data_IF_351745882746
#
_entry.id   IF_351745882746
#
_cell.length_a   1.000
_cell.length_b   1.000
_cell.length_c   1.000
_cell.angle_alpha   90.00
_cell.angle_beta   90.00
_cell.angle_gamma   90.00
#
_symmetry.space_group_name_H-M   'P 1'
#
loop_
_entity.id
_entity.type
_entity.pdbx_description
1 polymer ?
#
# COMPACT_ATOMS: atom_id res chain seq x y z
N UNK A 1 15.20 -33.48 20.51
CA UNK A 1 16.33 -32.29 20.13
C UNK A 1 15.46 -31.33 19.53
N UNK A 2 15.52 -30.17 19.91
CA UNK A 2 14.76 -28.84 19.62
C UNK A 2 15.68 -28.28 18.46
N UNK A 3 15.04 -28.53 16.88
CA UNK A 3 15.72 -28.31 15.94
C UNK A 3 15.99 -26.66 16.07
N UNK A 4 17.10 -25.73 16.17
CA UNK A 4 17.65 -24.63 16.00
C UNK A 4 17.10 -24.09 14.50
N UNK A 5 16.33 -23.46 14.86
CA UNK A 5 15.28 -23.07 13.73
C UNK A 5 15.78 -21.60 13.51
N UNK A 6 16.56 -20.97 14.14
CA UNK A 6 17.46 -19.67 13.65
C UNK A 6 18.27 -20.38 12.76
N UNK A 7 19.54 -21.37 12.30
CA UNK A 7 20.05 -22.08 12.13
C UNK A 7 19.34 -22.66 10.45
N UNK A 8 18.18 -23.22 10.97
CA UNK A 8 17.34 -23.56 9.94
C UNK A 8 17.10 -22.59 9.15
N UNK A 9 16.47 -21.20 9.20
CA UNK A 9 16.05 -20.07 8.54
C UNK A 9 17.46 -19.71 7.89
N UNK A 10 18.22 -19.51 8.52
CA UNK A 10 19.77 -19.14 7.68
C UNK A 10 20.16 -19.89 6.34
N UNK A 11 19.47 -21.57 6.30
CA UNK A 11 20.23 -22.11 5.69
C UNK A 11 19.28 -22.16 4.43
N UNK A 12 17.93 -21.90 4.40
CA UNK A 12 17.17 -22.36 3.78
C UNK A 12 15.93 -21.40 2.74
N UNK A 13 15.70 -20.48 4.59
CA UNK A 13 15.10 -19.61 3.52
C UNK A 13 15.21 -18.44 3.20
N UNK A 14 15.29 -17.81 1.69
CA UNK A 14 15.18 -16.96 1.33
C UNK A 14 14.42 -15.42 1.63
N UNK A 15 15.09 -14.43 2.19
CA UNK A 15 14.33 -13.47 3.00
C UNK A 15 14.12 -12.88 2.29
N UNK A 16 12.42 -12.20 1.76
CA UNK A 16 12.34 -10.76 0.58
C UNK A 16 12.66 -9.73 1.06
N UNK A 17 13.14 -8.33 0.28
CA UNK A 17 13.48 -7.22 1.17
C UNK A 17 14.33 -6.94 2.13
N UNK A 18 15.64 -7.95 1.98
CA UNK A 18 16.66 -8.18 3.14
C UNK A 18 17.61 -7.94 2.41
N UNK A 19 18.53 -7.44 3.40
CA UNK A 19 20.15 -7.59 3.40
C UNK A 19 20.47 -8.87 3.81
N UNK A 20 20.57 -9.50 2.24
CA UNK A 20 21.12 -10.95 2.69
C UNK A 20 22.03 -11.37 3.39
N UNK A 21 23.72 -10.72 3.15
CA UNK A 21 24.51 -10.50 3.67
C UNK A 21 24.73 -10.51 5.29
N UNK A 22 23.97 -9.45 5.90
CA UNK A 22 23.92 -9.11 6.98
C UNK A 22 23.14 -10.17 7.43
N UNK A 23 21.64 -10.68 7.28
CA UNK A 23 21.25 -11.89 7.50
C UNK A 23 21.72 -13.23 8.45
N UNK A 24 22.66 -13.32 7.53
CA UNK A 24 23.50 -14.44 7.71
C UNK A 24 24.28 -14.34 9.14
N UNK A 25 24.58 -13.47 9.38
CA UNK A 25 25.15 -13.05 11.10
C UNK A 25 24.08 -12.27 12.19
N UNK A 26 22.89 -11.67 11.61
CA UNK A 26 21.82 -10.73 12.58
C UNK A 26 21.34 -12.24 13.19
N UNK A 27 20.46 -11.56 14.46
CA UNK A 27 19.84 -12.95 15.09
C UNK A 27 18.36 -12.58 14.33
N UNK A 28 17.18 -13.63 14.03
CA UNK A 28 16.37 -13.64 13.53
C UNK A 28 15.14 -14.25 14.75
N UNK A 29 14.67 -12.77 13.88
CA UNK A 29 13.00 -12.37 15.19
C UNK A 29 12.24 -13.54 14.17
N UNK A 30 11.85 -14.45 15.20
CA UNK A 30 10.67 -15.80 15.01
C UNK A 30 9.44 -15.43 15.65
N UNK A 31 8.19 -14.93 15.13
CA UNK A 31 7.11 -15.23 15.32
C UNK A 31 6.20 -15.70 16.24
N UNK A 32 6.27 -16.12 16.81
CA UNK A 32 4.75 -17.66 17.15
C UNK A 32 3.38 -17.67 16.73
N UNK A 33 2.88 -16.38 17.63
CA UNK A 33 1.42 -15.93 17.39
C UNK A 33 1.18 -14.64 17.81
N UNK A 34 -0.03 -14.22 17.44
CA UNK A 34 -0.71 -13.00 17.52
C UNK A 34 -2.10 -13.14 18.00
N UNK A 35 -2.30 -12.07 18.72
CA UNK A 35 -3.94 -12.13 19.39
C UNK A 35 -3.74 -10.40 19.33
N UNK A 36 -4.99 -9.77 19.01
CA UNK A 36 -5.67 -8.63 19.23
C UNK A 36 -4.53 -7.55 17.97
N UNK A 37 -3.80 -6.62 18.38
CA UNK A 37 -2.83 -5.95 18.06
C UNK A 37 -1.60 -5.97 18.41
N UNK A 38 -1.32 -7.70 19.35
CA UNK A 38 0.13 -8.03 19.32
C UNK A 38 0.41 -9.16 18.71
N UNK A 39 1.61 -9.42 18.46
CA UNK A 39 2.50 -10.55 18.43
C UNK A 39 3.24 -11.03 19.76
N UNK A 40 3.75 -12.43 19.17
CA UNK A 40 4.73 -12.46 20.03
C UNK A 40 5.35 -13.76 19.80
N UNK A 41 6.95 -13.40 20.37
CA UNK A 41 7.93 -14.06 19.52
C UNK A 41 7.87 -15.45 20.37
N UNK A 42 9.14 -16.25 20.15
CA UNK A 42 9.23 -17.96 19.96
C UNK A 42 9.50 -18.13 21.92
N UNK A 43 9.79 -17.02 22.25
CA UNK A 43 10.49 -17.25 24.02
C UNK A 43 9.36 -16.47 24.73
N UNK A 44 7.90 -16.38 23.97
CA UNK A 44 6.90 -15.52 24.83
C UNK A 44 6.88 -13.87 25.15
N UNK A 45 7.59 -13.49 24.60
CA UNK A 45 8.01 -11.99 25.20
C UNK A 45 6.59 -11.18 23.65
N UNK A 46 5.99 -10.45 24.23
CA UNK A 46 4.77 -9.89 23.67
C UNK A 46 5.50 -8.40 22.99
N UNK A 47 4.84 -8.12 21.92
CA UNK A 47 5.20 -6.78 21.34
C UNK A 47 3.46 -6.01 20.68
N UNK A 48 3.54 -4.42 21.02
CA UNK A 48 2.77 -4.46 19.86
C UNK A 48 2.96 -4.22 18.45
N UNK A 49 2.15 -4.58 17.72
CA UNK A 49 2.36 -4.13 16.13
C UNK A 49 1.51 -3.18 15.83
N UNK A 50 2.96 -2.22 15.55
CA UNK A 50 2.70 -0.56 15.22
C UNK A 50 2.61 -0.60 13.31
N UNK A 51 2.43 -1.19 12.73
CA UNK A 51 2.67 -1.56 11.31
C UNK A 51 1.70 -2.54 10.83
N UNK A 52 0.57 -2.83 11.19
CA UNK A 52 -0.32 -3.96 11.12
C UNK A 52 -0.03 -5.26 10.23
N UNK A 53 1.15 -5.92 10.66
CA UNK A 53 1.87 -6.44 10.04
C UNK A 53 2.87 -6.16 8.92
N UNK A 54 2.37 -5.98 7.75
CA UNK A 54 2.54 -5.26 6.26
C UNK A 54 1.38 -4.31 6.07
N UNK A 55 0.92 -3.36 6.91
CA UNK A 55 -0.40 -2.54 6.21
C UNK A 55 -1.52 -3.47 5.85
N UNK A 56 -1.70 -4.57 6.31
CA UNK A 56 -2.78 -5.45 6.33
C UNK A 56 -3.30 -6.12 7.17
N UNK A 57 -3.20 -6.56 8.48
CA UNK A 57 -3.80 -6.88 9.71
C UNK A 57 -4.78 -5.99 10.38
N UNK A 58 -5.70 -5.39 9.61
CA UNK A 58 -6.88 -4.31 9.72
C UNK A 58 -7.47 -4.60 10.88
N UNK A 59 -7.97 -5.61 11.44
CA UNK A 59 -9.06 -6.41 12.68
C UNK A 59 -7.48 -6.86 13.16
N UNK A 60 -6.46 -6.90 13.07
CA UNK A 60 -5.24 -7.32 13.90
C UNK A 60 -5.36 -9.05 13.90
N UNK A 61 -5.20 -10.13 14.95
CA UNK A 61 -4.61 -10.84 14.91
C UNK A 61 -5.58 -11.81 15.75
N UNK A 62 -5.79 -13.21 15.46
CA UNK A 62 -6.75 -14.17 16.01
C UNK A 62 -8.22 -13.98 16.08
N UNK A 63 -9.28 -13.37 14.96
CA UNK A 63 -10.11 -13.27 14.56
C UNK A 63 -10.96 -14.56 14.12
N UNK A 64 -11.40 -14.85 15.42
CA UNK A 64 -12.12 -16.17 14.74
C UNK A 64 -13.09 -16.59 13.94
N UNK A 65 -13.40 -15.36 13.65
CA UNK A 65 -14.81 -15.61 12.38
C UNK A 65 -14.48 -15.80 10.97
N UNK A 66 -13.09 -15.10 10.99
CA UNK A 66 -12.13 -15.31 9.86
C UNK A 66 -11.25 -16.89 9.82
N UNK A 67 -11.64 -17.10 10.72
CA UNK A 67 -10.59 -18.65 10.69
C UNK A 67 -11.72 -19.59 10.33
N UNK A 68 -13.07 -19.70 11.14
CA UNK A 68 -14.43 -19.95 10.89
C UNK A 68 -14.23 -20.34 9.14
N UNK A 69 -15.11 -18.84 8.58
CA UNK A 69 -15.08 -18.34 7.23
C UNK A 69 -14.17 -19.78 6.24
N UNK A 70 -13.26 -19.25 6.67
CA UNK A 70 -12.04 -19.88 5.96
C UNK A 70 -12.55 -21.46 5.71
N UNK A 71 -12.34 -22.22 6.97
CA UNK A 71 -12.44 -23.29 7.63
C UNK A 71 -14.00 -24.37 6.88
N UNK A 72 -14.99 -23.38 7.04
CA UNK A 72 -16.09 -23.44 6.39
C UNK A 72 -16.25 -23.94 4.92
N UNK A 73 -15.66 -22.36 4.08
CA UNK A 73 -15.46 -22.78 2.52
C UNK A 73 -14.45 -23.45 2.32
N UNK A 74 -13.57 -23.90 2.70
CA UNK A 74 -12.83 -24.72 2.40
C UNK A 74 -13.22 -26.52 2.67
N UNK A 75 -14.30 -26.55 3.85
CA UNK A 75 -14.66 -27.74 3.66
C UNK A 75 -16.32 -28.10 2.40
N UNK A 76 -16.58 -26.96 2.19
CA UNK A 76 -17.60 -26.67 1.65
C UNK A 76 -17.15 -27.21 -0.31
N UNK A 77 -15.97 -26.04 -0.57
CA UNK A 77 -15.33 -26.05 -1.97
C UNK A 77 -14.23 -25.39 -1.67
N UNK A 78 -12.92 -26.11 -1.41
CA UNK A 78 -11.63 -25.93 -1.14
C UNK A 78 -10.78 -25.17 -2.68
N UNK A 79 -11.62 -25.37 -3.99
CA UNK A 79 -10.89 -24.52 -5.08
C UNK A 79 -11.68 -24.91 -6.12
N UNK A 80 -12.18 -23.90 -6.79
CA UNK A 80 -12.68 -23.71 -8.37
C UNK A 80 -11.83 -22.70 -9.08
N UNK A 81 -12.20 -22.72 -10.38
CA UNK A 81 -11.66 -21.40 -11.22
C UNK A 81 -12.36 -20.55 -11.73
N UNK A 82 -12.43 -19.63 -11.79
CA UNK A 82 -13.62 -18.54 -12.60
C UNK A 82 -13.09 -18.99 -14.12
N UNK A 83 -12.52 -19.48 -14.84
CA UNK A 83 -12.20 -19.65 -16.17
C UNK A 83 -13.51 -19.87 -17.16
N UNK A 84 -13.93 -19.90 -18.26
CA UNK A 84 -14.55 -20.47 -19.08
C UNK A 84 -16.11 -20.58 -18.41
N UNK A 85 -16.04 -19.25 -17.56
CA UNK A 85 -17.26 -18.58 -16.93
C UNK A 85 -18.09 -19.75 -16.06
N UNK A 86 -17.20 -20.09 -15.79
CA UNK A 86 -17.61 -21.00 -14.23
C UNK A 86 -17.54 -19.84 -12.96
N UNK A 87 -18.35 -20.00 -11.79
CA UNK A 87 -18.10 -19.45 -11.02
C UNK A 87 -18.77 -19.91 -9.61
N UNK A 88 -18.63 -19.39 -8.68
CA UNK A 88 -19.00 -19.59 -7.49
C UNK A 88 -19.52 -18.49 -6.40
N UNK A 89 -20.53 -18.88 -5.10
CA UNK A 89 -20.84 -17.44 -4.71
C UNK A 89 -19.92 -16.99 -4.02
N UNK A 90 -18.91 -17.43 -3.25
CA UNK A 90 -18.22 -16.28 -2.66
C UNK A 90 -17.48 -15.19 -3.32
N UNK A 91 -16.94 -15.37 -4.82
CA UNK A 91 -16.76 -14.83 -5.92
C UNK A 91 -17.68 -14.30 -6.00
N UNK A 92 -19.18 -14.11 -6.50
CA UNK A 92 -20.23 -13.46 -7.03
C UNK A 92 -20.57 -12.30 -6.03
N UNK A 93 -20.56 -12.79 -4.69
CA UNK A 93 -20.99 -11.75 -3.52
C UNK A 93 -19.81 -10.98 -3.13
N UNK A 94 -18.92 -11.33 -3.31
CA UNK A 94 -17.47 -10.24 -3.00
C UNK A 94 -17.73 -9.46 -3.67
N UNK A 95 -17.67 -9.82 -5.22
CA UNK A 95 -17.98 -8.42 -6.63
C UNK A 95 -19.04 -7.75 -6.48
N UNK A 96 -20.33 -8.69 -5.95
CA UNK A 96 -21.26 -7.55 -5.81
C UNK A 96 -20.74 -6.54 -4.72
N UNK A 97 -20.29 -6.68 -3.69
CA UNK A 97 -20.03 -6.05 -2.51
C UNK A 97 -19.23 -4.95 -3.03
N UNK A 98 -18.13 -4.77 -3.87
CA UNK A 98 -16.78 -4.31 -4.00
C UNK A 98 -17.45 -2.88 -5.12
N UNK A 99 -18.21 -3.64 -5.97
CA UNK A 99 -18.57 -2.78 -6.57
C UNK A 99 -19.90 -1.64 -5.81
N UNK A 100 -20.24 -2.46 -4.86
CA UNK A 100 -21.32 -1.33 -4.29
C UNK A 100 -20.95 -0.48 -3.10
N UNK A 101 -19.38 -0.72 -3.11
CA UNK A 101 -18.33 0.16 -2.14
C UNK A 101 -17.80 0.97 -2.92
N UNK A 102 -17.63 0.67 -4.34
CA UNK A 102 -16.45 1.61 -5.03
C UNK A 102 -17.47 2.72 -5.90
N UNK A 103 -16.91 4.45 -6.33
CA UNK A 103 -16.81 5.04 -6.77
C UNK A 103 -18.05 4.83 -8.06
N UNK A 104 -17.75 3.97 -8.69
CA UNK A 104 -18.33 3.75 -9.79
C UNK A 104 -19.75 2.72 -9.64
N UNK A 105 -20.97 3.64 -10.55
CA UNK A 105 -22.05 3.23 -10.65
C UNK A 105 -22.38 1.92 -11.10
N UNK A 106 -21.84 1.19 -12.09
CA UNK A 106 -21.94 0.07 -12.63
C UNK A 106 -19.95 -0.27 -12.83
N UNK A 107 -19.70 -1.38 -12.90
CA UNK A 107 -18.18 -1.90 -13.40
C UNK A 107 -18.51 -3.43 -13.35
N UNK A 108 -17.18 -3.72 -13.33
CA UNK A 108 -16.08 -5.39 -12.91
C UNK A 108 -15.53 -5.37 -12.01
N UNK A 109 -15.24 -6.66 -11.31
CA UNK A 109 -14.18 -6.44 -10.53
C UNK A 109 -13.47 -8.11 -11.17
N UNK A 110 -12.30 -7.88 -11.52
CA UNK A 110 -11.08 -8.74 -11.31
C UNK A 110 -10.08 -9.47 -10.18
N UNK A 111 -10.20 -10.44 -10.02
CA UNK A 111 -9.37 -11.49 -8.71
C UNK A 111 -8.21 -11.30 -8.73
N UNK A 112 -6.99 -11.18 -8.37
CA UNK A 112 -5.90 -11.70 -8.34
C UNK A 112 -4.84 -11.93 -6.64
N UNK A 113 -3.82 -12.50 -6.69
CA UNK A 113 -3.77 -12.49 -5.70
C UNK A 113 -2.42 -11.84 -4.64
N UNK A 114 -2.26 -11.08 -4.93
CA UNK A 114 -1.31 -9.83 -4.75
C UNK A 114 -1.38 -8.22 -5.48
N UNK A 115 -1.52 -7.12 -4.77
CA UNK A 115 -1.51 -5.86 -4.90
C UNK A 115 -0.17 -6.09 -6.38
N UNK A 116 1.12 -6.46 -6.24
CA UNK A 116 1.26 -6.64 -7.35
C UNK A 116 0.90 -7.20 -8.82
N UNK A 117 0.46 -8.42 -9.04
CA UNK A 117 -0.01 -9.00 -9.62
C UNK A 117 -1.60 -8.49 -10.61
N UNK A 118 -2.28 -7.42 -9.26
CA UNK A 118 -3.77 -6.25 -9.24
C UNK A 118 -3.04 -5.33 -10.45
N UNK A 119 -1.71 -4.88 -10.06
CA UNK A 119 -1.47 -3.60 -11.04
C UNK A 119 -0.53 -4.04 -12.41
N UNK A 120 -0.02 -5.42 -12.18
CA UNK A 120 0.07 -5.77 -13.71
C UNK A 120 -1.43 -6.14 -14.64
N UNK A 121 -2.28 -6.56 -13.74
CA UNK A 121 -3.24 -6.38 -14.59
C UNK A 121 -4.17 -5.20 -14.75
N UNK A 122 -4.10 -3.94 -13.97
CA UNK A 122 -4.14 -2.89 -14.43
C UNK A 122 -3.54 -2.71 -16.07
N UNK A 123 -2.30 -2.48 -16.14
CA UNK A 123 -1.35 -2.35 -17.28
C UNK A 123 -2.39 -3.11 -18.57
N UNK A 124 -2.03 -4.22 -18.18
CA UNK A 124 -2.77 -5.43 -19.83
C UNK A 124 -4.76 -4.69 -19.66
N UNK A 125 -5.41 -4.48 -18.75
CA UNK A 125 -6.52 -3.83 -19.07
C UNK A 125 -6.51 -2.34 -19.95
N UNK A 126 -5.68 -1.57 -19.45
CA UNK A 126 -5.41 -0.60 -20.30
C UNK A 126 -4.65 -0.79 -21.78
N UNK A 127 -3.61 -1.78 -21.79
CA UNK A 127 -3.39 -2.40 -22.76
C UNK A 127 -4.14 -2.59 -24.12
N UNK A 128 -5.30 -3.44 -23.28
CA UNK A 128 -6.09 -4.44 -24.05
C UNK A 128 -7.50 -3.40 -24.80
N UNK A 129 -7.67 -2.50 -23.72
CA UNK A 129 -8.56 -1.47 -23.94
C UNK A 129 -8.16 -0.62 -24.93
N UNK A 130 -6.97 0.36 -25.21
CA UNK A 130 -6.63 1.06 -25.73
C UNK A 130 -6.13 0.33 -26.93
N UNK A 131 -6.14 -0.88 -27.50
CA UNK A 131 -5.61 -1.70 -28.64
C UNK A 131 -7.20 -2.28 -29.29
N UNK A 132 -8.37 -2.42 -28.66
CA UNK A 132 -9.81 -2.50 -28.70
C UNK A 132 -10.31 -1.49 -28.96
N UNK A 133 -9.99 -0.18 -29.27
CA UNK A 133 -9.91 1.09 -29.72
C UNK A 133 -9.55 1.71 -31.10
N UNK A 134 -8.75 0.85 -30.73
CA UNK A 134 -7.44 1.28 -32.70
C UNK A 134 -6.50 2.07 -31.96
N UNK A 135 -6.14 2.39 -31.04
CA UNK A 135 -5.42 3.04 -30.08
C UNK A 135 -3.91 2.83 -29.30
N UNK A 136 -2.97 1.51 -30.90
CA UNK A 136 -2.06 1.18 -30.77
C UNK A 136 -1.41 1.88 -30.10
N UNK A 137 -0.83 3.07 -30.21
CA UNK A 137 0.69 3.66 -29.52
C UNK A 137 -0.08 4.05 -28.11
N UNK A 138 -0.54 4.19 -27.66
CA UNK A 138 -1.05 3.75 -25.95
C UNK A 138 -0.40 3.04 -25.27
N UNK A 139 0.43 2.94 -24.69
CA UNK A 139 1.40 1.76 -23.98
C UNK A 139 1.98 2.23 -22.67
N UNK A 140 2.34 3.43 -23.24
CA UNK A 140 3.22 4.34 -21.79
C UNK A 140 2.45 4.41 -20.68
N UNK A 141 3.21 4.41 -19.13
CA UNK A 141 2.26 4.19 -17.86
C UNK A 141 3.21 5.37 -17.35
N UNK A 142 2.66 6.51 -16.61
CA UNK A 142 3.62 7.61 -15.68
C UNK A 142 2.78 7.62 -14.42
N UNK A 143 3.98 7.01 -13.77
CA UNK A 143 3.83 7.22 -11.86
C UNK A 143 4.77 7.94 -11.35
N UNK A 144 5.13 7.51 -10.00
CA UNK A 144 5.48 9.18 -9.04
C UNK A 144 7.00 8.53 -8.80
N UNK A 145 8.06 9.08 -8.86
CA UNK A 145 9.35 8.99 -7.57
C UNK A 145 8.84 8.54 -6.14
N UNK A 146 9.51 7.75 -6.15
CA UNK A 146 8.79 7.22 -4.66
C UNK A 146 7.68 5.99 -4.46
N UNK A 147 7.21 6.22 -4.94
CA UNK A 147 5.53 5.17 -5.35
C UNK A 147 6.38 3.85 -5.45
N UNK A 148 5.17 3.18 -4.96
CA UNK A 148 5.62 1.68 -4.60
C UNK A 148 4.01 0.74 -5.13
N UNK A 149 4.05 0.01 -6.66
CA UNK A 149 3.29 -0.16 -6.97
C UNK A 149 3.33 -1.92 -7.26
N UNK A 150 4.03 -2.48 -6.39
CA UNK A 150 4.74 -3.93 -6.73
C UNK A 150 6.26 -4.45 -7.34
N UNK A 151 6.03 -5.84 -7.36
CA UNK A 151 7.64 -6.16 -7.52
C UNK A 151 7.68 -7.02 -8.24
N UNK A 152 6.47 -7.78 -9.45
CA UNK A 152 6.57 -8.22 -10.67
C UNK A 152 7.35 -7.19 -11.46
N UNK A 153 7.68 -7.91 -13.19
CA UNK A 153 8.57 -6.69 -13.57
C UNK A 153 7.88 -5.36 -14.03
N UNK A 154 6.52 -5.46 -14.24
CA UNK A 154 5.53 -4.58 -14.65
C UNK A 154 5.27 -3.60 -13.51
N UNK A 155 5.09 -4.55 -12.63
CA UNK A 155 4.38 -3.06 -11.50
C UNK A 155 6.12 -2.96 -10.95
N UNK A 156 6.90 -3.48 -10.24
CA UNK A 156 8.31 -2.66 -10.28
C UNK A 156 8.47 -1.65 -11.20
N UNK A 157 8.47 -2.20 -12.56
CA UNK A 157 8.70 -0.76 -13.18
C UNK A 157 8.09 0.15 -12.91
N UNK A 158 6.55 0.22 -12.48
CA UNK A 158 6.07 1.30 -12.00
C UNK A 158 6.30 1.66 -11.13
N UNK A 159 7.03 0.87 -9.84
CA UNK A 159 7.70 1.31 -8.82
C UNK A 159 8.47 2.27 -8.80
N UNK A 160 8.68 3.71 -8.73
CA UNK A 160 9.70 5.05 -8.22
C UNK A 160 10.80 4.97 -7.19
N UNK A 161 11.17 3.37 -6.55
CA UNK A 161 12.15 3.35 -5.59
C UNK A 161 13.69 2.56 -6.67
N UNK A 162 14.45 3.38 -6.37
CA UNK A 162 15.82 2.97 -6.98
C UNK A 162 16.26 1.85 -6.52
N UNK A 163 16.06 1.27 -5.69
CA UNK A 163 16.09 -0.32 -4.70
C UNK A 163 15.42 -1.49 -5.11
N UNK A 164 14.21 -1.32 -5.92
CA UNK A 164 13.86 -1.74 -6.74
C UNK A 164 13.96 -2.38 -8.29
N UNK A 165 14.83 -1.22 -8.62
CA UNK A 165 15.11 -1.43 -9.96
C UNK A 165 16.97 -1.71 -10.58
N UNK A 166 17.64 -1.41 -9.36
CA UNK A 166 18.98 -1.45 -9.75
C UNK A 166 19.47 -3.37 -9.43
N UNK A 167 20.05 -3.77 -10.42
CA UNK A 167 20.35 -4.82 -10.90
C UNK A 167 19.36 -6.18 -11.33
N UNK A 168 17.90 -5.37 -11.62
CA UNK A 168 16.94 -6.09 -12.15
C UNK A 168 16.43 -5.68 -13.61
N UNK A 169 17.61 -5.00 -13.94
CA UNK A 169 17.51 -4.01 -14.94
C UNK A 169 15.59 -3.34 -15.73
N UNK A 170 15.65 -2.47 -15.03
CA UNK A 170 14.21 -1.87 -14.81
C UNK A 170 14.44 -0.44 -14.53
N UNK A 171 13.55 0.54 -14.28
CA UNK A 171 11.84 0.07 -15.45
C UNK A 171 12.62 0.03 -16.91
N UNK A 172 11.64 -0.54 -17.58
CA UNK A 172 11.06 -1.09 -18.53
C UNK A 172 10.73 0.37 -19.38
N UNK A 173 11.10 0.80 -21.05
CA UNK A 173 10.88 1.83 -21.75
C UNK A 173 9.95 2.32 -21.63
N UNK A 174 8.78 1.45 -21.29
CA UNK A 174 7.37 2.60 -21.54
C UNK A 174 6.94 2.76 -19.81
N UNK A 175 7.98 3.36 -18.74
CA UNK A 175 7.45 3.77 -17.77
C UNK A 175 8.20 4.80 -17.70
N UNK A 176 7.56 5.48 -17.22
CA UNK A 176 8.09 7.18 -16.53
C UNK A 176 7.98 7.69 -14.98
N UNK A 177 8.29 8.57 -14.35
CA UNK A 177 8.36 8.31 -13.21
C UNK A 177 8.35 10.34 -13.24
N UNK A 178 7.23 11.41 -12.47
CA UNK A 178 7.16 12.30 -12.39
C UNK A 178 7.69 12.45 -10.79
N UNK A 179 7.14 13.50 -10.14
CA UNK A 179 8.05 14.52 -8.82
C UNK A 179 7.05 13.71 -8.26
N UNK A 180 7.71 13.63 -6.89
CA UNK A 180 7.26 13.24 -5.78
C UNK A 180 6.57 14.17 -5.05
N UNK A 181 5.75 14.39 -4.72
CA UNK A 181 4.42 15.01 -3.62
C UNK A 181 4.62 15.64 -2.35
N UNK A 182 6.15 15.36 -1.98
CA UNK A 182 6.74 15.25 -0.62
C UNK A 182 6.76 17.18 -0.30
N UNK A 183 6.20 17.91 -0.24
CA UNK A 183 6.69 19.35 0.48
C UNK A 183 7.77 19.48 0.73
N UNK A 184 7.66 18.73 2.36
CA UNK A 184 9.02 19.43 3.28
C UNK A 184 10.08 18.82 2.94
N UNK A 185 10.41 17.76 1.53
CA UNK A 185 11.81 17.99 1.16
C UNK A 185 12.13 17.97 -0.48
N UNK A 186 10.93 18.54 -1.36
CA UNK A 186 11.16 18.97 -2.73
C UNK A 186 10.62 19.95 -2.73
N UNK A 187 10.42 20.67 -1.90
CA UNK A 187 9.82 22.12 -2.38
C UNK A 187 11.48 23.11 -2.22
N UNK A 188 11.42 24.26 -2.90
CA UNK A 188 12.43 25.14 -3.04
C UNK A 188 12.72 26.26 -2.04
N UNK A 189 13.31 27.00 -1.73
CA UNK A 189 13.53 27.41 -0.71
C UNK A 189 12.40 29.06 -1.24
N UNK A 190 11.87 29.28 0.41
CA UNK A 190 10.71 29.73 0.16
C UNK A 190 9.58 29.69 -0.71
N UNK A 191 9.67 28.94 -1.36
CA UNK A 191 8.53 28.12 -2.42
C UNK A 191 6.78 27.74 -1.36
N UNK A 192 6.26 28.18 -1.46
CA UNK A 192 4.59 27.83 -0.93
C UNK A 192 4.18 26.29 -1.28
N UNK A 193 3.36 26.20 -0.50
CA UNK A 193 2.56 25.17 -0.96
C UNK A 193 1.70 24.97 -2.12
N UNK A 194 1.44 25.80 -2.88
CA UNK A 194 0.46 25.77 -3.71
C UNK A 194 1.24 25.83 -4.80
N UNK A 195 2.45 27.07 -4.96
CA UNK A 195 3.57 27.14 -5.85
C UNK A 195 4.16 25.89 -6.04
N UNK A 196 4.40 25.06 -5.11
CA UNK A 196 5.62 23.30 -4.92
C UNK A 196 3.89 22.50 -6.06
N UNK A 197 2.68 22.44 -5.61
CA UNK A 197 1.71 21.64 -6.39
C UNK A 197 1.84 22.31 -7.79
N UNK A 198 1.75 23.52 -8.25
CA UNK A 198 1.67 24.08 -9.79
C UNK A 198 3.00 23.80 -10.33
N UNK A 199 4.19 23.66 -9.68
CA UNK A 199 5.29 23.43 -10.33
C UNK A 199 5.43 22.24 -10.28
N UNK A 200 5.29 20.73 -9.71
CA UNK A 200 5.17 19.33 -10.03
C UNK A 200 4.18 18.86 -10.67
N UNK A 201 2.90 20.19 -10.97
CA UNK A 201 2.06 19.74 -11.82
C UNK A 201 2.52 19.80 -13.27
N UNK A 202 2.93 21.09 -13.36
CA UNK A 202 3.20 21.46 -14.75
C UNK A 202 4.59 20.46 -15.21
N UNK A 203 5.12 20.10 -13.91
CA UNK A 203 6.42 19.10 -14.77
C UNK A 203 5.57 18.38 -14.93
N UNK A 204 4.61 17.52 -14.44
CA UNK A 204 3.83 16.33 -15.20
C UNK A 204 3.29 16.74 -16.69
N UNK A 205 3.00 18.21 -17.50
CA UNK A 205 2.33 18.50 -18.16
C UNK A 205 3.81 18.36 -18.90
N UNK A 206 4.84 18.53 -18.66
CA UNK A 206 6.19 18.56 -19.91
C UNK A 206 6.05 17.28 -19.97
N UNK A 207 6.24 16.54 -18.76
CA UNK A 207 6.22 15.07 -19.59
C UNK A 207 5.61 14.39 -20.02
N UNK A 208 4.04 14.33 -20.51
CA UNK A 208 3.43 13.88 -21.08
C UNK A 208 3.38 14.63 -22.45
N UNK A 209 3.90 16.04 -23.03
CA UNK A 209 4.51 16.70 -24.13
C UNK A 209 5.30 16.11 -24.72
N UNK A 210 6.22 15.38 -24.14
CA UNK A 210 7.84 14.90 -24.13
C UNK A 210 7.87 13.70 -24.86
N UNK A 211 6.81 12.77 -24.29
CA UNK A 211 6.88 11.68 -24.46
C UNK A 211 5.50 11.33 -25.16
N UNK A 212 5.30 12.52 -25.68
CA UNK A 212 3.43 12.16 -26.67
C UNK A 212 2.25 12.10 -26.09
N UNK A 213 1.11 12.77 -25.69
CA UNK A 213 -0.02 12.78 -25.27
C UNK A 213 -0.63 11.39 -25.65
N UNK A 214 -0.64 11.07 -26.72
CA UNK A 214 -0.51 9.71 -27.56
C UNK A 214 -0.47 8.59 -27.50
N UNK A 215 0.62 8.51 -27.12
CA UNK A 215 1.41 7.12 -26.35
C UNK A 215 0.91 6.73 -25.19
N UNK A 216 0.39 7.48 -23.91
CA UNK A 216 0.29 7.63 -22.72
C UNK A 216 -0.89 6.48 -22.53
N UNK A 217 -1.04 5.43 -21.66
CA UNK A 217 -1.91 4.72 -21.74
C UNK A 217 -2.94 4.99 -20.26
N UNK A 218 -1.82 5.66 -19.25
CA UNK A 218 -2.79 5.48 -17.61
C UNK A 218 -1.89 6.29 -17.22
N UNK A 219 -1.93 7.10 -16.12
CA UNK A 219 -1.32 7.78 -14.95
C UNK A 219 -1.56 6.51 -13.64
N UNK A 220 -0.88 6.21 -12.57
CA UNK A 220 -1.14 4.96 -11.43
C UNK A 220 -0.18 6.06 -10.54
N UNK A 221 -1.15 6.06 -9.40
CA UNK A 221 -1.10 6.78 -8.15
C UNK A 221 -1.83 6.18 -7.09
N UNK A 222 -0.87 5.75 -5.55
CA UNK A 222 -1.22 5.89 -4.33
C UNK A 222 -1.87 6.95 -3.96
N UNK A 223 -3.26 6.91 -3.24
CA UNK A 223 -3.47 8.36 -2.64
C UNK A 223 -2.83 8.99 -1.42
N UNK A 224 -2.24 8.16 -1.28
CA UNK A 224 -0.81 8.49 -0.28
C UNK A 224 0.41 7.66 -0.10
N UNK A 225 1.79 7.78 -0.41
CA UNK A 225 2.69 6.91 -0.72
C UNK A 225 3.07 6.33 0.45
N UNK A 226 2.84 5.14 0.60
CA UNK A 226 3.03 4.03 1.96
C UNK A 226 4.67 3.89 1.94
N UNK A 227 4.86 3.45 1.06
CA UNK A 227 6.26 2.82 1.22
C UNK A 227 7.37 3.64 0.87
N UNK A 228 7.04 4.39 0.56
CA UNK A 228 7.68 5.77 -0.27
C UNK A 228 8.38 6.48 1.23
N UNK A 229 7.38 6.62 2.01
CA UNK A 229 7.91 6.87 3.56
C UNK A 229 6.69 7.78 4.15
N UNK A 230 5.35 7.24 3.72
CA UNK A 230 4.29 7.62 4.42
C UNK A 230 4.38 9.42 3.91
N UNK A 231 4.25 9.62 2.63
CA UNK A 231 4.16 10.81 1.97
C UNK A 231 2.85 10.85 1.70
N UNK A 232 2.53 12.19 2.30
CA UNK A 232 1.13 13.12 2.36
C UNK A 232 1.31 13.90 1.43
N UNK A 233 0.18 13.95 0.34
CA UNK A 233 0.43 14.70 -0.67
C UNK A 233 -0.18 16.06 -0.54
N UNK A 234 0.30 17.43 -0.73
CA UNK A 234 -0.07 18.63 -0.30
C UNK A 234 -1.69 18.22 -0.81
N UNK A 235 -2.22 19.43 0.06
CA UNK A 235 -3.70 19.83 -0.51
C UNK A 235 -3.61 20.15 -2.39
N UNK A 236 -4.95 20.04 -2.80
CA UNK A 236 -4.57 20.17 -4.32
C UNK A 236 -4.32 19.67 -4.99
N UNK A 237 -3.34 18.49 -4.98
CA UNK A 237 -2.33 17.97 -5.35
C UNK A 237 -3.08 16.62 -6.64
N UNK A 238 -4.34 16.05 -6.26
CA UNK A 238 -5.15 15.68 -7.19
C UNK A 238 -6.11 16.39 -8.00
N UNK A 239 -6.54 17.31 -7.26
CA UNK A 239 -7.45 18.20 -8.56
C UNK A 239 -6.38 18.79 -8.93
N UNK A 240 -5.33 18.98 -8.92
CA UNK A 240 -4.43 20.01 -10.33
C UNK A 240 -3.31 18.60 -11.54
N UNK A 241 -3.13 17.67 -10.60
CA UNK A 241 -3.04 16.56 -11.66
C UNK A 241 -3.88 16.17 -12.36
N UNK A 242 -5.25 16.12 -11.69
CA UNK A 242 -6.39 15.58 -12.74
C UNK A 242 -6.57 16.60 -13.66
N UNK A 243 -6.38 18.15 -13.63
CA UNK A 243 -6.51 19.20 -14.43
C UNK A 243 -6.25 18.84 -15.53
N UNK A 244 -4.15 18.35 -15.68
CA UNK A 244 -3.52 18.14 -16.30
C UNK A 244 -3.79 16.70 -17.02
N UNK A 245 -4.30 15.15 -16.58
CA UNK A 245 -4.72 14.28 -17.17
C UNK A 245 -5.43 14.61 -18.19
N UNK A 246 -6.70 15.16 -17.60
CA UNK A 246 -8.07 15.49 -18.43
C UNK A 246 -7.83 16.07 -19.30
N UNK A 247 -6.95 17.39 -19.72
CA UNK A 247 -6.28 18.07 -20.57
C UNK A 247 -5.89 16.82 -21.93
N UNK A 248 -5.11 15.71 -21.79
CA UNK A 248 -4.76 14.81 -22.35
C UNK A 248 -5.59 13.88 -22.41
N UNK A 249 -6.63 13.15 -22.00
CA UNK A 249 -7.66 11.97 -21.86
C UNK A 249 -6.58 10.94 -21.37
N UNK A 250 -6.07 11.32 -20.30
CA UNK A 250 -5.46 10.32 -19.89
C UNK A 250 -5.95 9.84 -18.37
N UNK A 251 -6.15 8.33 -18.33
CA UNK A 251 -7.03 8.07 -17.29
C UNK A 251 -6.07 7.89 -15.80
N UNK A 252 -6.76 7.86 -14.65
CA UNK A 252 -5.94 7.72 -13.00
C UNK A 252 -6.42 6.91 -12.99
N UNK A 253 -5.30 5.55 -12.68
CA UNK A 253 -5.36 4.39 -12.14
C UNK A 253 -5.21 4.67 -10.49
N UNK A 254 -6.02 4.64 -9.68
CA UNK A 254 -5.70 4.34 -8.14
C UNK A 254 -5.49 3.16 -7.34
N UNK A 255 -3.77 3.46 -6.75
CA UNK A 255 -3.49 1.89 -5.77
C UNK A 255 -3.89 2.15 -4.82
N UNK A 256 -4.85 1.43 -4.13
CA UNK A 256 -5.19 1.94 -3.35
C UNK A 256 -5.27 0.57 -1.94
N UNK A 257 -3.91 -0.27 -2.59
CA UNK A 257 -3.53 -1.36 -2.08
C UNK A 257 -3.40 -1.29 -0.37
N UNK A 258 -2.73 0.19 0.34
CA UNK A 258 -2.70 0.29 1.13
C UNK A 258 -3.80 1.51 2.06
N UNK A 259 -4.43 1.93 1.37
CA UNK A 259 -5.43 3.01 1.90
C UNK A 259 -6.91 3.06 1.95
N UNK A 260 -7.34 1.40 1.49
CA UNK A 260 -8.31 1.33 1.20
C UNK A 260 -8.97 0.81 2.26
N UNK A 261 -10.57 0.86 2.80
CA UNK A 261 -11.05 0.00 3.45
C UNK A 261 -11.08 0.47 5.18
N UNK A 262 -10.61 1.99 5.25
CA UNK A 262 -10.51 2.91 6.69
C UNK A 262 -9.33 3.43 6.35
N UNK A 263 -8.13 3.20 6.14
CA UNK A 263 -6.81 3.77 6.45
C UNK A 263 -6.85 4.85 6.84
N UNK A 264 -7.40 5.80 6.17
CA UNK A 264 -7.44 7.06 6.12
C UNK A 264 -8.53 8.09 6.90
N UNK A 265 -9.33 7.53 7.29
CA UNK A 265 -10.58 7.56 7.80
C UNK A 265 -12.05 7.86 6.92
N UNK A 266 -11.94 7.63 5.74
CA UNK A 266 -12.36 7.17 4.59
C UNK A 266 -12.14 5.69 4.19
N UNK A 267 -13.51 5.45 3.55
CA UNK A 267 -13.25 3.68 2.76
C UNK A 267 -12.53 3.77 1.74
N UNK A 268 -12.24 5.31 1.29
CA UNK A 268 -11.33 5.03 0.25
C UNK A 268 -10.04 5.90 0.08
N UNK A 269 -9.20 6.16 0.62
CA UNK A 269 -8.03 7.27 0.76
C UNK A 269 -8.15 8.08 -0.91
N UNK A 270 -8.51 7.88 -2.01
CA UNK A 270 -9.14 8.84 -3.17
C UNK A 270 -10.03 9.76 -2.53
N UNK A 271 -11.40 9.24 -1.90
CA UNK A 271 -12.26 10.29 -1.12
C UNK A 271 -11.17 11.38 -0.07
N UNK A 272 -10.36 10.70 0.44
CA UNK A 272 -9.76 11.79 1.23
C UNK A 272 -9.03 12.92 0.77
N UNK A 273 -8.66 12.64 -0.79
CA UNK A 273 -7.65 13.59 -1.13
C UNK A 273 -8.40 13.95 -2.47
N UNK A 274 -9.45 14.01 -3.10
CA UNK A 274 -10.30 14.47 -4.04
C UNK A 274 -9.84 13.45 -5.31
N UNK A 275 -9.21 12.18 -4.89
CA UNK A 275 -8.88 11.50 -6.20
C UNK A 275 -10.00 10.84 -6.68
N UNK A 276 -10.46 10.84 -8.48
CA UNK A 276 -11.41 10.78 -9.12
C UNK A 276 -10.66 9.49 -10.14
N UNK A 277 -10.62 8.11 -9.72
CA UNK A 277 -10.28 7.02 -10.64
C UNK A 277 -10.84 6.97 -11.57
N UNK A 278 -10.41 6.31 -12.71
CA UNK A 278 -10.85 5.23 -13.81
C UNK A 278 -10.97 3.77 -13.74
N UNK A 279 -10.28 3.42 -12.48
CA UNK A 279 -9.79 2.37 -12.13
C UNK A 279 -9.27 2.10 -10.60
N UNK A 280 -9.38 1.10 -9.52
CA UNK A 280 -8.90 0.87 -8.27
C UNK A 280 -8.17 -0.22 -8.44
N UNK A 281 -7.07 -0.48 -7.36
CA UNK A 281 -6.51 -1.99 -7.30
C UNK A 281 -6.53 -2.00 -6.19
N UNK A 282 -6.95 -3.21 -5.36
CA UNK A 282 -7.31 -3.12 -3.54
C UNK A 282 -6.36 -4.60 -3.58
N UNK A 283 -5.80 -5.26 -2.22
CA UNK A 283 -4.96 -5.76 -2.01
C UNK A 283 -5.39 -6.11 -0.28
N UNK A 284 -4.54 -6.45 0.35
CA UNK A 284 -4.05 -6.43 1.76
C UNK A 284 -5.12 -6.56 3.01
N UNK A 285 -5.83 -5.32 3.64
CA UNK A 285 -7.07 -5.16 3.95
C UNK A 285 -8.20 -5.65 3.75
N UNK A 286 -8.29 -5.71 2.13
CA UNK A 286 -9.55 -6.78 2.00
C UNK A 286 -9.54 -7.89 2.45
N UNK A 287 -8.53 -8.71 3.16
CA UNK A 287 -8.61 -10.50 3.55
C UNK A 287 -8.40 -9.67 5.51
N UNK A 288 -7.91 -8.55 5.56
CA UNK A 288 -7.43 -8.43 7.35
C UNK A 288 -5.70 -8.94 6.62
N UNK A 289 -5.18 -9.40 6.02
CA UNK A 289 -4.00 -9.94 5.58
C UNK A 289 -4.27 -11.51 6.30
N UNK A 290 -5.45 -12.14 6.07
CA UNK A 290 -5.53 -13.59 6.32
C UNK A 290 -5.71 -14.59 5.25
N UNK A 291 -6.02 -13.85 4.09
CA UNK A 291 -5.43 -15.12 2.73
C UNK A 291 -5.35 -13.93 1.93
N UNK A 292 -4.29 -14.23 0.85
CA UNK A 292 -3.70 -13.85 -0.05
C UNK A 292 -4.82 -13.27 -0.77
N UNK A 293 -5.37 -11.93 -1.66
CA UNK A 293 -6.14 -11.97 -2.46
C UNK A 293 -5.77 -10.21 -2.78
N UNK A 294 -6.40 -10.17 -4.16
CA UNK A 294 -6.74 -8.72 -4.84
C UNK A 294 -7.99 -8.65 -5.66
N UNK A 295 -8.02 -7.66 -5.94
CA UNK A 295 -9.10 -7.23 -6.80
C UNK A 295 -8.41 -5.82 -7.50
N UNK A 296 -8.80 -5.83 -8.41
CA UNK A 296 -8.88 -4.20 -9.75
C UNK A 296 -10.84 -4.79 -10.02
N UNK A 297 -10.66 -3.26 -9.50
CA UNK A 297 -12.32 -2.74 -9.88
C UNK A 297 -12.11 -1.87 -10.89
N UNK A 298 -12.93 -1.81 -12.03
CA UNK A 298 -13.06 -0.90 -13.22
C UNK A 298 -14.43 -0.76 -13.69
N UNK A 299 -14.51 0.52 -14.09
CA UNK A 299 -16.07 0.93 -14.45
C UNK A 299 -16.35 0.20 -15.85
N UNK A 300 -17.91 0.13 -16.43
CA UNK A 300 -18.29 -0.30 -17.53
C UNK A 300 -17.60 0.57 -18.96
N UNK A 301 -17.24 1.32 -18.46
CA UNK A 301 -16.45 2.39 -19.70
C UNK A 301 -15.50 2.05 -19.97
N UNK A 302 -14.51 1.54 -19.55
CA UNK A 302 -13.38 0.31 -19.56
C UNK A 302 -13.86 -0.80 -20.42
N UNK A 303 -14.37 -1.38 -19.32
CA UNK A 303 -14.89 -2.70 -19.93
C UNK A 303 -15.82 -3.27 -21.16
N UNK A 304 -16.39 -2.16 -21.40
CA UNK A 304 -16.74 -2.64 -22.71
C UNK A 304 -16.36 -3.15 -23.78
N UNK A 305 -15.32 -2.08 -24.66
CA UNK A 305 -14.18 -2.24 -25.68
C UNK A 305 -13.60 -3.73 -25.18
N UNK A 306 -13.35 -3.97 -24.07
CA UNK A 306 -12.28 -5.12 -24.02
C UNK A 306 -13.55 -6.20 -24.03
N UNK A 307 -14.77 -6.33 -23.74
CA UNK A 307 -15.77 -7.28 -23.69
C UNK A 307 -15.91 -7.51 -25.22
N UNK A 308 -16.28 -6.36 -25.92
CA UNK A 308 -16.15 -6.84 -27.57
C UNK A 308 -15.01 -7.16 -28.42
N UNK A 309 -14.14 -6.78 -28.13
CA UNK A 309 -12.94 -7.13 -28.44
C UNK A 309 -11.97 -8.48 -28.19
N UNK A 310 -12.79 -9.31 -27.03
CA UNK A 310 -13.15 -10.40 -26.60
C UNK A 310 -13.36 -11.28 -27.20
N UNK A 311 -14.57 -10.93 -27.72
CA UNK A 311 -15.55 -11.63 -28.56
C UNK A 311 -14.66 -12.12 -30.08
N UNK A 312 -14.35 -11.18 -30.60
CA UNK A 312 -14.22 -11.25 -31.77
C UNK A 312 -12.57 -12.12 -31.74
N UNK A 313 -12.26 -11.79 -30.76
CA UNK A 313 -10.77 -12.77 -30.57
C UNK A 313 -11.11 -14.72 -30.05
N UNK A 314 -12.32 -14.16 -28.90
CA UNK A 314 -12.89 -16.04 -28.94
C UNK A 314 -12.64 -15.88 -27.44
N UNK A 315 -11.91 -15.05 -26.63
CA UNK A 315 -11.28 -15.26 -25.35
C UNK A 315 -10.26 -13.91 -25.12
N UNK A 316 -10.98 -13.56 -23.52
CA UNK A 316 -9.84 -13.07 -22.52
C UNK A 316 -8.64 -13.71 -22.42
N UNK A 317 -7.52 -13.45 -22.86
CA UNK A 317 -6.63 -14.26 -22.57
C UNK A 317 -5.57 -14.22 -21.35
N UNK A 318 -6.26 -13.60 -20.22
CA UNK A 318 -5.48 -13.26 -18.73
C UNK A 318 -6.61 -14.00 -17.93
N UNK A 319 -5.66 -14.15 -16.66
CA UNK A 319 -6.19 -14.74 -15.65
C UNK A 319 -5.07 -15.76 -14.66
N UNK A 320 -5.06 -15.79 -13.74
CA UNK A 320 -4.37 -16.68 -12.49
C UNK A 320 -5.43 -17.90 -12.44
N UNK A 321 -4.46 -19.14 -12.00
CA UNK A 321 -4.78 -20.21 -11.38
C UNK A 321 -5.81 -19.72 -10.41
N UNK A 322 -5.50 -19.10 -9.31
CA UNK A 322 -6.11 -18.48 -7.81
C UNK A 322 -7.30 -17.55 -8.17
N UNK A 323 -6.86 -16.97 -9.09
CA UNK A 323 -8.46 -15.64 -9.20
C UNK A 323 -9.45 -15.81 -8.61
N UNK A 324 -10.07 -15.20 -7.70
CA UNK A 324 -11.47 -15.67 -7.43
C UNK A 324 -11.20 -16.51 -6.49
N UNK A 325 -10.01 -17.22 -5.72
CA UNK A 325 -10.00 -18.56 -4.66
C UNK A 325 -11.31 -18.71 -3.85
N UNK A 326 -12.34 -19.65 -3.85
CA UNK A 326 -13.30 -19.31 -2.92
C UNK A 326 -13.42 -18.54 -1.36
N UNK A 327 -11.73 -19.29 -0.78
CA UNK A 327 -11.62 -19.74 0.71
C UNK A 327 -10.81 -18.10 0.82
N UNK A 328 -10.23 -17.52 0.10
CA UNK A 328 -9.81 -16.33 -0.26
C UNK A 328 -10.69 -15.13 -0.36
N UNK A 329 -11.50 -14.85 -0.92
CA UNK A 329 -13.22 -14.76 -1.34
C UNK A 329 -14.03 -14.42 0.07
N UNK A 330 -14.28 -16.09 0.61
CA UNK A 330 -15.02 -16.22 1.23
C UNK A 330 -14.73 -15.59 2.77
N UNK A 331 -12.95 -15.46 2.93
CA UNK A 331 -12.68 -14.54 4.17
C UNK A 331 -12.65 -13.15 3.40
N UNK A 332 -12.52 -12.57 2.33
CA UNK A 332 -12.44 -10.98 2.21
C UNK A 332 -14.09 -10.88 2.61
N UNK A 333 -15.12 -11.51 1.59
CA UNK A 333 -16.48 -11.01 2.08
C UNK A 333 -16.77 -10.95 3.42
N UNK A 334 -16.52 -12.02 4.78
CA UNK A 334 -16.46 -11.56 6.00
C UNK A 334 -15.59 -10.66 6.40
N UNK A 335 -14.23 -10.69 6.20
CA UNK A 335 -13.57 -9.13 6.82
C UNK A 335 -14.85 -7.65 5.82
N UNK A 336 -14.87 -7.60 5.42
CA UNK A 336 -15.89 -6.74 4.40
C UNK A 336 -17.11 -6.74 5.62
N UNK A 337 -17.72 -7.46 5.89
CA UNK A 337 -18.91 -7.80 6.97
C UNK A 337 -18.60 -7.13 8.35
N UNK A 338 -17.63 -7.92 8.84
CA UNK A 338 -16.70 -7.57 10.11
C UNK A 338 -16.40 -5.69 10.23
N UNK A 339 -16.09 -5.27 8.93
CA UNK A 339 -15.90 -3.49 8.90
C UNK A 339 -17.30 -3.11 9.57
N UNK A 340 -18.29 -3.44 8.44
CA UNK A 340 -19.67 -3.11 8.36
C UNK A 340 -20.38 -3.00 9.75
N UNK A 341 -20.26 -4.50 9.93
CA UNK A 341 -21.45 -4.87 10.94
C UNK A 341 -20.76 -4.13 12.40
N UNK A 342 -19.54 -3.75 12.59
CA UNK A 342 -18.60 -2.95 13.90
C UNK A 342 -18.12 -2.19 13.85
N UNK A 343 -18.46 -0.93 12.53
CA UNK A 343 -18.48 -0.23 12.40
C UNK A 343 -17.11 0.57 12.81
N UNK A 344 -16.21 -0.20 11.79
CA UNK A 344 -14.12 -0.02 11.80
C UNK A 344 -14.07 1.40 11.41
N UNK A 345 -15.04 1.55 10.02
CA UNK A 345 -14.31 3.09 9.66
C UNK A 345 -15.14 4.30 10.74
N UNK A 346 -16.00 4.01 11.08
CA UNK A 346 -16.44 5.19 12.06
C UNK A 346 -15.58 4.84 13.30
N UNK A 347 -14.82 4.16 14.11
CA UNK A 347 -13.98 4.18 14.81
C UNK A 347 -12.83 4.58 14.37
N UNK A 348 -12.35 4.54 13.35
CA UNK A 348 -11.09 5.38 12.90
C UNK A 348 -11.19 6.58 12.77
N UNK A 349 -12.10 6.85 12.88
CA UNK A 349 -12.34 8.50 12.50
C UNK A 349 -12.70 8.97 14.16
N UNK A 350 -13.08 7.91 15.02
CA UNK A 350 -12.93 8.31 16.36
C UNK A 350 -11.61 8.93 16.80
N UNK A 351 -11.11 7.74 16.72
CA UNK A 351 -9.45 7.80 16.98
C UNK A 351 -8.75 8.45 16.41
N UNK A 352 -8.90 9.07 15.15
CA UNK A 352 -7.88 9.32 14.62
C UNK A 352 -6.78 10.67 14.85
N UNK A 353 -8.09 11.69 15.00
CA UNK A 353 -7.33 12.92 16.07
C UNK A 353 -6.75 12.06 17.53
N UNK A 354 -6.86 11.89 18.03
CA UNK A 354 -6.18 11.20 18.87
C UNK A 354 -4.57 11.07 18.74
N UNK A 355 -4.88 9.46 17.55
CA UNK A 355 -3.65 9.64 17.19
C UNK A 355 -2.82 10.84 16.69
N UNK A 356 -2.99 11.20 15.70
CA UNK A 356 -2.17 12.18 14.87
C UNK A 356 -2.13 13.45 16.03
N UNK A 357 -2.75 13.48 17.03
CA UNK A 357 -1.96 14.03 18.43
C UNK A 357 -0.95 13.71 18.95
N UNK A 358 -1.32 12.34 19.11
CA UNK A 358 0.03 11.91 19.74
C UNK A 358 1.41 11.89 18.85
N UNK A 359 0.85 11.61 17.27
CA UNK A 359 2.17 11.45 16.53
C UNK A 359 3.08 13.16 16.43
N UNK A 360 2.41 13.89 16.50
CA UNK A 360 2.76 15.55 16.55
C UNK A 360 3.58 15.98 17.19
N UNK A 361 3.36 15.24 18.64
CA UNK A 361 4.02 15.18 19.81
C UNK A 361 5.61 14.94 19.21
N UNK A 362 5.70 14.11 18.92
CA UNK A 362 7.13 13.92 18.33
C UNK A 362 8.07 14.85 17.70
N UNK A 363 7.28 15.73 16.72
CA UNK A 363 7.82 16.81 16.29
C UNK A 363 9.08 17.91 17.53
N UNK A 364 8.92 17.11 18.73
CA UNK A 364 9.35 18.41 19.82
C UNK A 364 10.64 17.35 20.18
N UNK A 365 11.11 16.35 19.63
CA UNK A 365 12.68 15.90 19.51
C UNK A 365 13.70 16.48 18.65
N UNK A 366 14.60 16.54 18.49
CA UNK A 366 15.89 16.89 18.09
C UNK A 366 16.17 16.48 16.83
N UNK A 367 15.77 15.21 17.07
CA UNK A 367 15.86 14.03 15.39
C UNK A 367 14.89 14.14 14.75
N UNK A 368 13.59 14.54 15.22
CA UNK A 368 12.58 14.79 14.64
C UNK A 368 12.55 15.65 13.66
N UNK A 369 12.59 15.72 12.31
CA UNK A 369 12.33 16.99 10.89
C UNK A 369 10.79 16.86 10.77
N UNK A 370 10.31 16.07 10.49
CA UNK A 370 8.75 16.21 10.29
C UNK A 370 8.36 14.79 10.66
N UNK A 371 7.05 14.90 11.22
CA UNK A 371 5.85 14.09 11.50
C UNK A 371 4.46 14.60 10.52
N UNK A 372 4.33 13.52 9.95
CA UNK A 372 2.88 14.11 8.60
C UNK A 372 2.18 12.80 8.58
N UNK A 373 0.55 12.35 8.27
CA UNK A 373 0.10 11.80 8.67
C UNK A 373 -1.37 12.32 7.94
N UNK A 374 -2.16 10.43 8.43
CA UNK A 374 -3.60 11.21 8.23
C UNK A 374 -4.70 9.98 8.30
N UNK A 375 -5.36 9.88 9.26
CA UNK A 375 -6.35 8.56 9.99
C UNK A 375 -5.45 7.86 11.10
N UNK A 376 -5.46 6.49 10.96
CA UNK A 376 -4.05 5.84 11.61
C UNK A 376 -2.67 5.06 10.58
N UNK A 377 -2.50 5.78 10.68
CA UNK A 377 -1.01 6.21 9.47
C UNK A 377 -0.23 7.40 9.82
N UNK A 378 0.94 7.34 9.77
CA UNK A 378 2.19 8.21 10.39
C UNK A 378 3.45 7.87 9.66
N UNK A 379 4.30 8.94 9.62
CA UNK A 379 5.86 8.83 9.25
C UNK A 379 6.44 9.77 9.98
N UNK A 380 7.45 9.74 10.54
CA UNK A 380 8.12 10.43 11.26
C UNK A 380 9.78 10.87 10.41
N UNK A 381 9.63 11.36 10.17
CA UNK A 381 11.27 11.66 9.27
C UNK A 381 12.16 12.35 10.24
N UNK A 382 13.23 11.19 10.25
CA UNK A 382 14.61 11.42 11.09
C UNK A 382 15.51 12.54 10.14
N UNK A 383 16.20 13.21 10.85
CA UNK A 383 17.13 14.31 10.42
C UNK A 383 17.93 14.45 11.16
N UNK A 384 19.53 14.17 10.99
CA UNK A 384 20.68 14.89 11.85
C UNK A 384 20.49 16.52 12.29
N UNK A 385 20.27 17.37 11.27
CA UNK A 385 20.11 18.54 11.47
C UNK A 385 18.73 19.06 11.03
N UNK A 386 17.79 19.66 12.53
CA UNK A 386 16.41 20.18 11.38
C UNK A 386 16.13 21.04 10.99
N UNK A 387 17.02 22.28 11.12
CA UNK A 387 17.45 23.38 10.44
C UNK A 387 17.42 22.98 8.99
N UNK A 388 18.50 22.56 9.08
CA UNK A 388 19.06 22.32 7.47
C UNK A 388 18.46 21.16 6.92
N UNK A 389 17.73 20.50 7.27
CA UNK A 389 16.60 19.15 7.40
C UNK A 389 17.81 18.26 6.84
N UNK A 390 18.80 18.13 7.14
CA UNK A 390 19.97 17.33 6.97
C UNK A 390 19.59 16.06 7.33
N UNK A 391 19.79 14.55 6.34
CA UNK A 391 19.52 13.44 6.89
C UNK A 391 20.56 12.86 7.21
N UNK A 392 20.83 11.40 7.71
CA UNK A 392 22.07 10.73 8.08
C UNK A 392 22.46 10.01 7.07
N UNK A 393 23.98 9.99 7.37
CA UNK A 393 24.86 8.97 6.91
C UNK A 393 25.25 8.31 7.57
N UNK A 394 25.34 7.01 6.75
CA UNK A 394 24.93 6.51 5.64
C UNK A 394 23.27 6.63 5.89
N UNK A 395 22.21 6.55 4.86
CA UNK A 395 20.96 6.41 4.77
C UNK A 395 20.51 5.49 5.38
N UNK A 396 19.39 5.47 6.29
CA UNK A 396 18.79 4.28 6.82
C UNK A 396 19.45 4.01 8.15
N UNK A 397 20.79 4.53 8.56
CA UNK A 397 21.10 4.44 9.68
C UNK A 397 20.11 4.70 11.44
N UNK A 398 19.77 6.04 11.08
CA UNK A 398 18.89 6.67 12.23
C UNK A 398 17.52 5.24 11.98
N UNK A 399 16.92 5.41 11.32
CA UNK A 399 15.76 4.07 10.61
C UNK A 399 16.18 3.14 11.19
N UNK A 400 17.26 2.28 10.98
CA UNK A 400 17.36 1.05 12.27
C UNK A 400 17.21 1.30 13.27
N UNK A 401 18.29 2.48 13.88
CA UNK A 401 18.44 2.19 14.75
C UNK A 401 17.62 2.78 16.05
N UNK A 402 16.48 3.43 15.38
CA UNK A 402 14.94 3.84 16.16
C UNK A 402 14.13 2.51 16.15
N UNK A 403 14.31 1.65 15.21
CA UNK A 403 12.99 0.41 14.74
C UNK A 403 13.42 -0.69 16.25
N UNK A 404 15.21 -0.80 15.95
CA UNK A 404 15.22 -2.17 16.68
C UNK A 404 15.40 -1.04 18.61
N UNK A 405 15.70 0.26 19.07
CA UNK A 405 15.09 0.88 19.59
C UNK A 405 13.98 0.51 20.40
N UNK A 406 12.78 0.29 19.13
CA UNK A 406 11.40 0.50 19.39
C UNK A 406 11.06 -1.18 19.65
N UNK A 407 11.57 -2.51 18.87
CA UNK A 407 11.85 -3.35 18.97
C UNK A 407 11.87 -4.45 20.28
N UNK A 408 13.22 -3.62 21.10
CA UNK A 408 13.55 -3.91 22.70
C UNK A 408 12.47 -3.29 23.43
N UNK A 409 11.77 -2.44 23.09
CA UNK A 409 10.91 -2.14 23.77
C UNK A 409 9.14 -2.39 23.68
N UNK A 410 9.09 -3.54 23.21
CA UNK A 410 8.08 -4.28 23.05
C UNK A 410 7.41 -3.71 21.99
N UNK A 411 7.60 -3.05 20.84
CA UNK A 411 6.68 -2.14 19.88
C UNK A 411 7.63 -2.58 18.34
N UNK A 412 7.09 -2.99 17.25
CA UNK A 412 7.24 -3.59 15.97
C UNK A 412 7.11 -2.41 14.96
N UNK A 413 8.21 -1.67 14.44
CA UNK A 413 7.95 -0.44 13.83
C UNK A 413 8.14 -0.47 12.33
N UNK A 414 8.27 -0.02 11.23
CA UNK A 414 9.16 -0.05 10.17
C UNK A 414 9.54 1.29 10.03
N UNK A 415 11.39 0.84 9.53
CA UNK A 415 12.12 1.69 9.03
C UNK A 415 11.93 1.70 7.27
N UNK A 416 11.75 3.40 6.67
CA UNK A 416 11.63 3.14 5.37
C UNK A 416 12.81 4.40 5.29
N UNK A 417 14.61 3.74 4.82
CA UNK A 417 15.34 4.57 5.25
C UNK A 417 15.47 4.94 6.62
N UNK A 418 15.15 6.71 6.94
CA UNK A 418 15.26 7.13 8.07
C UNK A 418 14.08 7.55 8.46
N UNK A 419 13.16 7.08 7.62
CA UNK A 419 11.44 7.43 7.81
C UNK A 419 11.02 6.72 8.68
N UNK A 420 10.70 6.44 9.77
CA UNK A 420 9.81 5.53 10.62
C UNK A 420 8.06 5.73 10.40
N UNK A 421 7.44 4.55 10.30
CA UNK A 421 6.29 4.70 9.38
C UNK A 421 5.38 3.63 10.57
N UNK A 422 4.47 4.41 11.40
CA UNK A 422 3.49 3.69 12.19
C UNK A 422 1.73 3.69 11.22
N UNK A 423 1.40 2.61 11.40
CA UNK A 423 0.04 1.93 11.01
C UNK A 423 -0.32 0.90 11.61
N UNK A 424 -1.20 1.08 12.55
CA UNK A 424 -1.39 -0.23 13.58
C UNK A 424 -3.15 -0.93 13.03
N UNK A 425 -3.02 -1.78 13.74
CA UNK A 425 -4.41 -2.16 13.22
C UNK A 425 -5.44 -1.19 13.75
N UNK A 426 -6.69 -1.27 12.33
CA UNK A 426 -7.74 -0.22 12.66
C UNK A 426 -8.33 -0.35 13.99
N UNK A 427 -8.33 -1.04 14.38
CA UNK A 427 -9.24 -1.71 15.78
C UNK A 427 -8.46 -1.45 17.19
N UNK A 428 -7.15 -0.81 16.95
CA UNK A 428 -6.67 -0.30 18.56
C UNK A 428 -7.24 1.04 19.17
N UNK A 429 -7.10 1.07 20.33
CA UNK A 429 -8.08 1.99 20.86
C UNK A 429 -7.52 3.21 21.79
N UNK A 430 -7.99 3.91 22.02
CA UNK A 430 -6.94 4.99 22.39
C UNK A 430 -5.91 4.84 23.64
N UNK A 431 -6.39 3.74 24.39
CA UNK A 431 -5.01 3.62 25.38
C UNK A 431 -4.84 2.85 24.67
N UNK A 432 -4.72 1.86 23.82
CA UNK A 432 -3.49 1.12 22.78
C UNK A 432 -2.48 2.27 21.94
N UNK A 433 -3.37 3.21 21.60
CA UNK A 433 -2.42 4.25 20.89
C UNK A 433 -1.65 5.34 21.97
N UNK A 434 -1.81 5.33 23.07
CA UNK A 434 -1.16 6.18 24.30
C UNK A 434 -0.40 5.01 24.70
N UNK A 435 -0.33 3.58 25.00
CA UNK A 435 0.70 2.31 24.50
C UNK A 435 1.79 2.72 23.82
N UNK A 436 1.17 2.32 22.92
CA UNK A 436 2.26 2.35 21.26
C UNK A 436 2.81 3.95 21.46
N UNK A 437 2.64 5.08 21.49
CA UNK A 437 3.26 6.17 21.83
C UNK A 437 4.27 6.46 22.99
N UNK A 438 4.15 5.72 24.11
CA UNK A 438 4.68 6.03 24.72
C UNK A 438 5.99 5.20 25.14
N UNK A 439 5.86 4.42 24.52
CA UNK A 439 6.73 2.65 24.12
C UNK A 439 7.96 3.40 22.70
N UNK A 440 7.51 4.05 22.10
CA UNK A 440 8.16 4.91 20.87
C UNK A 440 8.56 5.91 21.42
N UNK A 441 8.36 6.78 22.16
CA UNK A 441 8.88 7.83 22.72
C UNK A 441 9.99 7.57 23.71
N UNK A 442 9.86 6.07 24.46
CA UNK A 442 11.29 5.72 25.31
C UNK A 442 11.98 5.52 24.18
N UNK A 443 11.90 4.26 23.13
CA UNK A 443 12.53 4.24 22.31
C UNK A 443 13.53 5.09 21.49
N UNK A 444 12.96 6.23 21.57
CA UNK A 444 13.14 7.56 20.17
C UNK A 444 14.28 7.71 21.32
N UNK A 445 14.45 8.25 22.40
CA UNK A 445 14.98 9.10 23.81
C UNK A 445 16.11 7.93 23.24
N UNK A 446 15.80 6.83 23.59
CA UNK A 446 17.15 5.76 23.81
C UNK A 446 18.45 5.61 22.22
N UNK A 447 17.70 5.86 21.14
CA UNK A 447 18.04 6.08 20.44
C UNK A 447 18.99 7.29 19.85
N UNK A 448 18.09 8.14 20.03
CA UNK A 448 18.27 9.79 19.78
C UNK A 448 19.85 10.05 20.46
N UNK A 449 20.02 9.44 21.89
CA UNK A 449 21.83 9.67 22.37
C UNK A 449 22.77 9.01 22.02
N UNK A 450 22.47 8.30 20.31
CA UNK A 450 23.38 7.32 19.98
C UNK A 450 23.36 7.44 18.31
N UNK A 451 22.49 8.39 17.89
CA UNK A 451 22.84 8.83 16.70
C UNK A 451 23.15 10.62 16.38
N UNK A 452 22.56 11.52 17.17
CA UNK A 452 23.00 12.92 17.90
C UNK A 452 24.39 12.98 18.45
#
# INVERSE_FOLDING_TARGET
MTKNIDSIDKKNLFHPITNLKTHETDEVFVIDRGEGIYIYDTDGKKYLEGLAGLWCTSLGYGVQELADAASEQMSKLSYATLFTSKSHEPAILLSEKLIEMSPFSRGKVFFGNSGSDANDTQLKLYTYHNNALGNTSKKKIISRLKGYHGVTVASASMTGLPAQHKLFDLPGKNFFHTDTPHFYREALENESEEDFVNRISNNLEVLINKEGPETIAAMIAEPLMGAGGVIIPPKNYFPKIQEVLHKYSIPLIDDEVITAFGRTGEIWGADTFDMKPSSITVAKQLSSGYLPISAVIISDELYEPIKEASGDIGIFGHGYTYSGHPVACAVALKTLEIYERDRVFEHVGSVSSHFQLRANKLSNFDSVGEVRGVGLICGIDLVSNKKTKTGFSPIGSAGRAVAQACQNEGLIVRAIGDVIALCPPLVITKEQIDEMFDMFEIALKKAESKIL
#
